data_IF_182411226996
#
_entry.id   IF_182411226996
#
_cell.length_a   1.000
_cell.length_b   1.000
_cell.length_c   1.000
_cell.angle_alpha   90.00
_cell.angle_beta   90.00
_cell.angle_gamma   90.00
#
_symmetry.space_group_name_H-M   'P 1'
#
loop_
_entity.id
_entity.type
_entity.pdbx_description
1 polymer ?
#
# COMPACT_ATOMS: atom_id res chain seq x y z
N UNK A 1 12.94 14.81 -21.42
CA UNK A 1 12.30 14.12 -20.80
C UNK A 1 12.89 12.51 -20.12
N UNK A 2 14.08 12.66 -19.82
CA UNK A 2 14.83 11.26 -19.25
C UNK A 2 14.91 11.47 -17.74
N UNK A 3 14.80 13.11 -17.02
CA UNK A 3 14.56 13.16 -15.93
C UNK A 3 13.82 13.01 -14.74
N UNK A 4 12.28 12.56 -15.47
CA UNK A 4 11.10 12.18 -14.77
C UNK A 4 11.07 10.77 -14.45
N UNK A 5 11.92 10.24 -15.43
CA UNK A 5 11.67 8.32 -15.15
C UNK A 5 12.26 8.15 -13.67
N UNK A 6 13.31 8.37 -13.99
CA UNK A 6 14.33 8.28 -12.59
C UNK A 6 13.63 8.28 -11.26
N UNK A 7 12.66 9.39 -10.70
CA UNK A 7 12.18 9.63 -9.30
C UNK A 7 11.04 8.46 -9.68
N UNK A 8 10.25 8.47 -10.80
CA UNK A 8 8.87 7.65 -11.00
C UNK A 8 9.72 6.04 -10.43
N UNK A 9 10.48 5.80 -11.37
CA UNK A 9 10.81 4.21 -10.75
C UNK A 9 11.34 4.25 -9.39
N UNK A 10 12.47 5.17 -9.04
CA UNK A 10 12.23 4.60 -7.45
C UNK A 10 11.28 5.00 -6.50
N UNK A 11 10.13 5.47 -6.78
CA UNK A 11 8.76 5.39 -6.00
C UNK A 11 8.00 4.21 -6.24
N UNK A 12 8.56 3.71 -7.19
CA UNK A 12 7.49 2.26 -7.89
C UNK A 12 8.19 0.93 -7.51
N UNK A 13 9.34 1.05 -6.98
CA UNK A 13 10.54 0.24 -6.65
C UNK A 13 10.04 0.32 -4.58
N UNK A 14 10.19 1.25 -4.09
CA UNK A 14 10.07 1.65 -3.26
C UNK A 14 8.70 1.23 -2.62
N UNK A 15 7.53 1.71 -3.52
CA UNK A 15 6.13 0.73 -3.46
C UNK A 15 6.21 -0.42 -2.99
N UNK A 16 6.66 -1.24 -4.15
CA UNK A 16 6.95 -2.70 -4.17
C UNK A 16 6.89 -3.32 -3.25
N UNK A 17 8.61 -2.57 -2.49
CA UNK A 17 9.18 -3.16 -1.27
C UNK A 17 8.55 -3.20 -0.42
N UNK A 18 7.29 -1.91 0.10
CA UNK A 18 6.73 -2.06 1.14
C UNK A 18 5.43 -2.97 0.69
N UNK A 19 4.99 -3.12 -0.42
CA UNK A 19 4.01 -4.02 -0.60
C UNK A 19 4.66 -5.24 0.07
N UNK A 20 5.99 -5.73 -0.26
CA UNK A 20 6.30 -7.38 -0.19
C UNK A 20 6.37 -7.75 1.09
N UNK A 21 7.27 -6.20 1.80
CA UNK A 21 7.23 -6.27 3.17
C UNK A 21 6.06 -6.40 4.07
N UNK A 22 5.34 -5.67 4.03
CA UNK A 22 3.65 -5.99 4.13
C UNK A 22 3.02 -6.78 4.07
N UNK A 23 2.83 -7.71 3.04
CA UNK A 23 2.28 -8.97 2.89
C UNK A 23 3.26 -10.00 3.97
N UNK A 24 4.48 -10.08 3.95
CA UNK A 24 5.46 -10.91 4.85
C UNK A 24 4.77 -10.30 6.18
N UNK A 25 4.62 -9.52 6.72
CA UNK A 25 4.40 -9.04 7.86
C UNK A 25 2.53 -9.39 8.32
N UNK A 26 1.97 -9.39 7.33
CA UNK A 26 0.57 -9.11 7.53
C UNK A 26 0.62 -11.10 7.92
N UNK A 27 1.11 -12.02 6.62
CA UNK A 27 1.27 -13.31 7.12
C UNK A 27 1.85 -13.90 8.58
N UNK A 28 2.95 -12.69 9.00
CA UNK A 28 3.76 -12.96 10.43
C UNK A 28 2.75 -12.91 11.95
N UNK A 29 1.04 -12.25 11.16
CA UNK A 29 -0.19 -11.88 12.13
C UNK A 29 0.50 -10.41 12.91
N UNK A 30 1.68 -9.62 12.05
CA UNK A 30 2.17 -8.41 13.09
C UNK A 30 0.69 -7.09 12.24
N UNK A 31 0.08 -6.67 13.72
CA UNK A 31 -0.39 -5.63 13.65
C UNK A 31 0.33 -4.32 12.15
N UNK A 32 1.44 -4.19 12.56
CA UNK A 32 2.43 -3.25 12.11
C UNK A 32 2.40 -3.57 10.11
N UNK A 33 1.95 -4.73 10.30
CA UNK A 33 2.08 -5.19 8.34
C UNK A 33 1.18 -4.47 7.75
N UNK A 34 -0.51 -4.11 8.49
CA UNK A 34 -1.27 -3.47 8.02
C UNK A 34 -1.55 -1.71 7.80
N UNK A 35 -0.54 -1.62 9.24
CA UNK A 35 -0.19 -0.38 9.46
C UNK A 35 0.65 0.17 7.85
N UNK A 36 1.68 -0.44 7.32
CA UNK A 36 2.73 -0.40 6.26
C UNK A 36 1.95 -0.69 5.23
N UNK A 37 0.76 -1.35 4.54
CA UNK A 37 0.30 -1.55 3.53
C UNK A 37 -0.87 -0.35 3.80
N UNK A 38 -1.24 0.18 4.36
CA UNK A 38 -2.27 0.72 4.13
C UNK A 38 -1.77 2.31 3.92
N UNK A 39 -0.40 2.75 4.23
CA UNK A 39 0.55 4.15 4.04
C UNK A 39 1.57 3.60 2.51
N UNK A 40 1.31 2.22 2.63
CA UNK A 40 1.67 1.83 0.62
C UNK A 40 0.94 2.14 0.11
N UNK A 41 -0.50 1.50 0.52
CA UNK A 41 -1.60 1.86 -0.48
C UNK A 41 -1.67 3.40 -1.02
N UNK A 42 -1.72 4.46 0.40
CA UNK A 42 -0.97 5.93 -0.59
C UNK A 42 -0.26 6.23 -1.44
N UNK A 43 1.10 5.89 -1.60
CA UNK A 43 2.16 5.75 -2.21
C UNK A 43 1.58 5.49 -3.86
N UNK A 44 0.91 3.71 -4.05
CA UNK A 44 0.20 3.35 -5.34
C UNK A 44 -0.65 4.23 -5.23
N UNK A 45 -1.87 5.05 -4.57
CA UNK A 45 -2.60 6.14 -5.46
C UNK A 45 -1.60 7.22 -6.07
N UNK A 46 -0.87 7.89 -5.55
CA UNK A 46 0.05 8.79 -5.78
C UNK A 46 0.45 8.53 -7.13
N UNK A 47 1.04 7.49 -7.27
CA UNK A 47 2.12 6.60 -8.34
C UNK A 47 0.87 6.50 -9.45
N UNK A 48 -0.95 5.84 -9.17
CA UNK A 48 -1.71 6.00 -10.09
C UNK A 48 -2.17 7.30 -10.75
N UNK A 49 -2.53 8.36 -9.67
CA UNK A 49 -2.53 9.72 -10.33
C UNK A 49 -1.20 10.08 -11.14
N UNK A 50 -0.06 9.78 -10.84
CA UNK A 50 1.07 10.36 -11.65
C UNK A 50 1.04 9.99 -13.20
N UNK A 51 0.71 8.44 -13.24
CA UNK A 51 0.70 7.68 -14.31
C UNK A 51 -0.83 7.73 -14.73
N UNK A 52 -1.31 8.69 -14.48
CA UNK A 52 -2.62 9.06 -14.89
C UNK A 52 -4.01 7.64 -14.88
N UNK A 53 -3.44 6.48 -14.54
CA UNK A 53 -4.22 5.44 -14.57
C UNK A 53 -5.19 5.60 -13.48
N UNK A 54 -6.20 6.08 -13.52
CA UNK A 54 -7.36 6.39 -12.72
C UNK A 54 -8.18 5.21 -12.08
N UNK A 55 -8.35 4.07 -13.81
CA UNK A 55 -8.54 3.05 -13.59
C UNK A 55 -8.81 2.07 -11.93
N UNK A 56 -7.90 2.16 -11.61
CA UNK A 56 -6.93 1.37 -10.47
C UNK A 56 -6.92 1.82 -9.24
N UNK A 57 -7.23 3.44 -8.97
CA UNK A 57 -7.32 4.22 -7.85
C UNK A 57 -8.58 3.61 -6.78
N UNK A 58 -9.75 2.82 -7.62
CA UNK A 58 -11.13 2.08 -6.93
C UNK A 58 -10.31 0.76 -6.33
N UNK A 59 -9.10 0.47 -7.23
CA UNK A 59 -8.70 -1.21 -6.38
C UNK A 59 -7.88 -0.82 -5.02
N UNK A 60 -7.28 0.39 -5.27
CA UNK A 60 -5.61 0.60 -4.41
C UNK A 60 -7.20 1.06 -3.00
N UNK A 61 -8.32 1.52 -3.08
CA UNK A 61 -8.77 2.49 -2.09
C UNK A 61 -9.85 1.22 -1.46
N UNK A 62 -9.97 0.51 -2.23
CA UNK A 62 -10.60 -0.99 -1.62
C UNK A 62 -10.14 -1.93 -0.92
N UNK A 63 -8.49 -1.94 -1.29
CA UNK A 63 -7.25 -2.61 -0.54
C UNK A 63 -7.19 -2.03 0.67
N UNK A 64 -7.34 -0.71 1.01
CA UNK A 64 -6.58 0.02 1.97
C UNK A 64 -7.98 0.00 3.00
N UNK A 65 -9.23 -0.23 2.65
CA UNK A 65 -10.94 -0.15 3.38
C UNK A 65 -10.40 -1.75 4.09
N UNK A 66 -9.86 -2.88 3.00
CA UNK A 66 -9.60 -3.81 3.65
C UNK A 66 -8.39 -4.46 4.67
N UNK A 67 -7.55 -3.41 4.77
CA UNK A 67 -6.39 -3.37 5.42
C UNK A 67 -6.90 -2.55 7.12
N UNK A 68 -7.81 -1.51 6.68
CA UNK A 68 -8.23 -1.15 7.98
C UNK A 68 -9.11 -1.43 8.62
N UNK A 69 -10.56 -2.19 7.75
CA UNK A 69 -11.14 -3.30 8.65
C UNK A 69 -10.56 -4.71 9.61
N UNK A 70 -9.71 -5.21 8.37
CA UNK A 70 -8.21 -6.56 9.19
C UNK A 70 -7.83 -5.82 10.08
N UNK A 71 -7.36 -4.41 10.37
CA UNK A 71 -6.92 -3.70 11.54
C UNK A 71 -7.50 -3.58 12.53
N UNK A 72 -9.12 -3.53 12.24
CA UNK A 72 -10.06 -3.09 13.38
C UNK A 72 -10.35 -4.05 13.91
N UNK A 73 -10.63 -5.67 13.15
CA UNK A 73 -10.77 -7.09 13.86
C UNK A 73 -9.52 -7.29 14.42
N UNK A 74 -7.89 -6.84 14.36
CA UNK A 74 -7.01 -7.38 14.88
C UNK A 74 -7.13 -6.81 16.32
N UNK A 75 -7.36 -5.66 16.40
CA UNK A 75 -7.66 -4.66 17.64
C UNK A 75 -8.94 -5.63 18.52
N UNK A 76 -9.85 -5.75 17.83
CA UNK A 76 -10.69 -6.48 18.58
C UNK A 76 -10.30 -8.08 19.32
N UNK A 77 -9.43 -8.72 18.65
CA UNK A 77 -9.18 -10.25 18.77
C UNK A 77 -7.90 -10.21 20.20
N UNK A 78 -7.21 -8.91 20.78
CA UNK A 78 -6.00 -8.84 21.29
C UNK A 78 -6.54 -8.11 22.59
N UNK A 79 -7.57 -8.01 23.42
CA UNK A 79 -8.47 -7.63 24.04
C UNK A 79 -8.95 -8.71 25.12
#
# INVERSE_FOLDING_TARGET
>A
MSDLLTPLNLLTILATVLSLLSIILIGKRLALGLLIAALNQGVWIALDVLLGAYGLIPITLLYAALCAHSLYQWKDHHE
#
